data_IF_024561298689
#
_entry.id   IF_024561298689
#
_cell.length_a   1.000
_cell.length_b   1.000
_cell.length_c   1.000
_cell.angle_alpha   90.00
_cell.angle_beta   90.00
_cell.angle_gamma   90.00
#
_symmetry.space_group_name_H-M   'P 1'
#
loop_
_entity.id
_entity.type
_entity.pdbx_description
1 polymer ?
#
# COMPACT_ATOMS: atom_id res chain seq x y z
N UNK A 1 -45.73 -3.53 20.71
CA UNK A 1 -43.93 -3.33 20.87
C UNK A 1 -43.27 -3.44 19.50
N UNK A 2 -42.81 -2.43 18.68
CA UNK A 2 -42.49 -2.42 17.92
C UNK A 2 -41.10 -2.36 18.46
N UNK A 3 -40.21 -3.34 17.93
CA UNK A 3 -38.61 -3.75 17.80
C UNK A 3 -37.78 -2.48 16.61
N UNK A 4 -37.63 -1.08 17.20
CA UNK A 4 -36.90 -0.79 15.98
C UNK A 4 -35.54 -1.76 16.17
N UNK A 5 -35.16 -2.38 14.58
CA UNK A 5 -34.29 -2.79 14.61
C UNK A 5 -33.21 -2.04 13.44
N UNK A 6 -33.29 -0.82 13.04
CA UNK A 6 -32.33 -0.25 12.69
C UNK A 6 -31.22 0.77 12.71
N UNK A 7 -30.96 1.05 13.97
CA UNK A 7 -29.60 1.32 14.48
C UNK A 7 -28.42 0.50 14.71
N UNK A 8 -28.35 -0.74 14.52
CA UNK A 8 -26.64 -1.87 14.09
C UNK A 8 -26.28 -1.07 13.28
N UNK A 9 -26.35 -0.58 12.52
CA UNK A 9 -25.70 -0.44 11.00
C UNK A 9 -24.90 0.23 11.31
N UNK A 10 -24.72 1.90 11.21
CA UNK A 10 -23.76 2.69 11.67
C UNK A 10 -22.56 2.50 12.77
N UNK A 11 -23.19 1.90 13.90
CA UNK A 11 -22.22 1.63 15.20
C UNK A 11 -21.34 0.24 14.35
N UNK A 12 -21.69 -0.69 13.66
CA UNK A 12 -20.53 -1.41 13.13
C UNK A 12 -20.07 -1.24 11.94
N UNK A 13 -19.78 -0.02 11.13
CA UNK A 13 -18.93 0.69 10.33
C UNK A 13 -18.16 1.32 11.39
N UNK A 14 -18.45 2.12 12.18
CA UNK A 14 -18.21 2.58 12.82
C UNK A 14 -16.49 2.00 13.70
N UNK A 15 -17.09 0.80 13.98
CA UNK A 15 -16.14 -0.24 14.64
C UNK A 15 -14.94 -1.03 13.24
N UNK A 16 -15.78 -1.10 12.64
CA UNK A 16 -14.64 -2.32 11.72
C UNK A 16 -14.19 -1.01 10.39
N UNK A 17 -14.26 -0.27 10.28
CA UNK A 17 -13.99 0.93 9.12
C UNK A 17 -12.02 1.01 8.91
N UNK A 18 -11.93 1.18 10.83
CA UNK A 18 -10.15 1.54 10.89
C UNK A 18 -9.76 0.17 10.44
N UNK A 19 -10.08 -0.95 10.29
CA UNK A 19 -9.20 -2.11 10.09
C UNK A 19 -9.41 -2.90 8.84
N UNK A 20 -10.29 -2.06 8.20
CA UNK A 20 -10.57 -2.13 6.94
C UNK A 20 -9.58 -1.57 5.80
N UNK A 21 -9.52 0.22 6.63
CA UNK A 21 -8.62 1.00 6.19
C UNK A 21 -6.93 0.66 6.48
N UNK A 22 -6.57 -0.08 7.82
CA UNK A 22 -5.40 -0.60 7.97
C UNK A 22 -5.25 -1.76 6.82
N UNK A 23 -6.07 -2.61 6.16
CA UNK A 23 -5.45 -3.50 5.32
C UNK A 23 -5.36 -2.78 4.06
N UNK A 24 -6.43 -2.03 3.61
CA UNK A 24 -5.98 -1.35 2.25
C UNK A 24 -4.68 -0.28 2.42
N UNK A 25 -4.32 0.35 3.81
CA UNK A 25 -3.21 0.36 4.04
C UNK A 25 -1.66 -0.14 3.74
N UNK A 26 -1.42 -0.99 4.04
CA UNK A 26 -0.55 -2.26 4.07
C UNK A 26 -0.64 -3.03 2.91
N UNK A 27 -1.83 -2.88 1.95
CA UNK A 27 -1.73 -3.55 0.39
C UNK A 27 -0.86 -2.61 -0.08
N UNK A 28 -1.69 -1.06 -0.42
CA UNK A 28 -0.92 -0.53 -1.12
C UNK A 28 0.66 -0.21 -0.88
N UNK A 29 0.75 -0.56 -0.05
CA UNK A 29 2.49 -0.29 0.38
C UNK A 29 2.72 -1.29 0.10
N UNK A 30 2.59 -2.77 0.18
CA UNK A 30 2.91 -3.64 0.04
C UNK A 30 3.00 -4.05 -1.84
N UNK A 31 1.86 -3.43 -2.34
CA UNK A 31 1.85 -3.56 -4.29
C UNK A 31 3.22 -2.24 -4.61
N UNK A 32 3.01 -0.97 -4.06
CA UNK A 32 3.92 -0.02 -4.48
C UNK A 32 5.35 -0.70 -4.48
N UNK A 33 5.88 -1.56 -3.30
CA UNK A 33 6.81 -1.95 -2.79
C UNK A 33 7.15 -3.41 -3.92
N UNK A 34 6.01 -3.85 -4.57
CA UNK A 34 6.34 -5.03 -5.43
C UNK A 34 6.83 -4.52 -6.46
N UNK A 35 5.97 -4.01 -6.86
CA UNK A 35 6.14 -2.77 -8.45
C UNK A 35 7.44 -2.13 -8.30
N UNK A 36 8.12 -1.59 -7.22
CA UNK A 36 9.51 -0.79 -7.78
C UNK A 36 10.49 -2.05 -7.76
N UNK A 37 10.16 -3.21 -6.60
CA UNK A 37 11.24 -4.60 -6.62
C UNK A 37 11.38 -5.16 -8.43
N UNK A 38 9.83 -5.35 -8.96
CA UNK A 38 9.93 -5.73 -10.09
C UNK A 38 10.93 -4.75 -11.44
N UNK A 39 10.60 -3.39 -10.95
CA UNK A 39 10.75 -2.68 -12.13
C UNK A 39 12.23 -2.05 -11.44
N UNK A 40 13.05 -2.56 -10.58
CA UNK A 40 14.11 -2.55 -10.32
C UNK A 40 15.17 -3.81 -10.94
N UNK A 41 14.05 -5.07 -11.19
CA UNK A 41 14.61 -6.21 -11.54
C UNK A 41 14.94 -6.26 -13.45
N UNK A 42 13.90 -4.99 -13.99
CA UNK A 42 14.10 -4.88 -15.11
C UNK A 42 15.13 -4.32 -15.29
N UNK A 43 15.85 -3.28 -14.36
CA UNK A 43 16.98 -2.56 -14.78
C UNK A 43 18.37 -3.43 -15.36
N UNK A 44 18.42 -4.42 -14.21
CA UNK A 44 19.34 -5.35 -13.89
C UNK A 44 19.33 -6.22 -15.00
N UNK A 45 17.68 -6.58 -15.41
CA UNK A 45 18.41 -7.06 -16.69
C UNK A 45 18.21 -6.91 -18.15
N UNK A 46 18.06 -5.61 -18.33
CA UNK A 46 18.71 -4.65 -19.22
C UNK A 46 19.80 -4.38 -18.83
N UNK A 47 20.36 -3.71 -18.25
CA UNK A 47 21.89 -4.07 -18.08
C UNK A 47 22.55 -5.31 -18.74
N UNK A 48 21.81 -6.14 -18.39
CA UNK A 48 22.49 -7.13 -18.87
C UNK A 48 22.31 -7.74 -20.34
N UNK A 49 21.37 -6.91 -20.76
CA UNK A 49 21.32 -7.46 -22.49
C UNK A 49 22.45 -6.38 -23.20
N UNK A 50 22.20 -4.91 -22.69
CA UNK A 50 23.20 -3.63 -23.00
C UNK A 50 24.69 -4.33 -23.03
N UNK A 51 24.93 -5.34 -21.72
CA UNK A 51 26.40 -6.01 -21.81
C UNK A 51 26.65 -6.89 -22.66
N UNK A 52 25.55 -7.58 -23.19
CA UNK A 52 25.76 -8.94 -23.84
C UNK A 52 25.92 -7.92 -25.91
N UNK A 53 25.24 -6.98 -25.71
CA UNK A 53 24.51 -6.49 -26.97
C UNK A 53 26.15 -5.85 -27.07
N UNK A 54 26.99 -4.93 -26.27
CA UNK A 54 28.13 -4.22 -26.39
C UNK A 54 29.56 -5.11 -26.74
N UNK A 55 29.67 -6.66 -25.65
CA UNK A 55 30.30 -7.87 -26.12
C UNK A 55 30.44 -8.28 -27.51
N UNK A 56 29.00 -8.37 -28.23
CA UNK A 56 28.82 -9.23 -29.26
C UNK A 56 29.17 -7.90 -30.63
N UNK A 57 28.71 -6.78 -30.37
CA UNK A 57 29.01 -6.23 -31.04
C UNK A 57 30.50 -6.10 -31.32
N UNK A 58 31.66 -6.12 -30.44
CA UNK A 58 32.67 -5.67 -30.38
C UNK A 58 33.37 -7.40 -31.19
N UNK A 59 33.14 -8.83 -30.75
CA UNK A 59 32.96 -9.64 -31.22
C UNK A 59 32.98 -9.89 -32.63
N UNK A 60 31.80 -9.48 -33.16
CA UNK A 60 31.79 -9.46 -34.54
C UNK A 60 32.47 -8.36 -35.39
N UNK A 61 32.52 -6.82 -35.05
CA UNK A 61 33.44 -5.96 -35.51
C UNK A 61 34.95 -6.73 -35.33
N UNK A 62 35.47 -7.08 -34.68
CA UNK A 62 37.03 -8.41 -34.88
C UNK A 62 36.85 -9.18 -36.23
N UNK A 63 35.57 -9.83 -36.49
CA UNK A 63 35.69 -10.60 -37.49
C UNK A 63 35.13 -10.14 -38.70
N UNK A 64 34.62 -9.11 -38.56
CA UNK A 64 34.35 -8.23 -39.74
C UNK A 64 35.96 -7.57 -40.30
N UNK A 65 36.22 -7.69 -39.27
CA UNK A 65 37.91 -6.68 -39.58
C UNK A 65 38.41 -7.53 -40.50
N UNK A 66 38.73 -8.84 -40.03
CA UNK A 66 39.75 -9.93 -40.53
C UNK A 66 39.45 -10.57 -41.70
N UNK A 67 37.75 -10.76 -41.74
CA UNK A 67 37.16 -11.49 -42.90
C UNK A 67 36.88 -10.00 -44.32
N UNK A 68 36.39 -8.85 -44.00
CA UNK A 68 35.51 -8.16 -44.99
C UNK A 68 34.40 -8.66 -45.05
N UNK A 69 33.67 -10.41 -44.56
CA UNK A 69 31.92 -10.31 -44.80
C UNK A 69 31.16 -9.99 -44.42
N UNK A 70 30.33 -9.44 -45.00
CA UNK A 70 29.34 -8.91 -44.27
C UNK A 70 27.77 -9.05 -43.87
N UNK A 71 27.81 -10.52 -43.66
CA UNK A 71 27.48 -11.23 -42.34
C UNK A 71 27.60 -10.91 -40.79
N UNK A 72 29.00 -10.88 -40.43
CA UNK A 72 29.80 -10.16 -39.41
C UNK A 72 29.80 -8.97 -39.59
N UNK A 73 29.12 -7.97 -40.27
CA UNK A 73 29.00 -6.28 -39.93
C UNK A 73 27.82 -6.50 -39.95
N UNK A 74 26.58 -7.30 -40.16
CA UNK A 74 24.94 -7.32 -40.17
C UNK A 74 24.82 -7.64 -39.08
N UNK A 75 25.36 -8.63 -37.68
CA UNK A 75 25.05 -9.43 -36.99
C UNK A 75 26.06 -8.06 -35.67
N UNK A 76 27.09 -7.70 -36.28
CA UNK A 76 27.67 -6.16 -35.48
C UNK A 76 26.60 -5.09 -35.63
N UNK A 77 25.84 -4.65 -36.42
CA UNK A 77 25.24 -3.96 -36.66
C UNK A 77 23.69 -3.97 -35.59
N UNK A 78 23.59 -5.01 -35.72
CA UNK A 78 22.25 -5.41 -34.46
C UNK A 78 22.68 -5.64 -33.26
N UNK A 79 24.36 -5.75 -32.83
CA UNK A 79 24.50 -5.94 -31.58
C UNK A 79 24.52 -4.97 -30.77
N UNK A 80 25.31 -3.75 -31.65
CA UNK A 80 25.52 -2.65 -31.29
C UNK A 80 24.06 -1.66 -30.75
N UNK A 81 23.13 -2.26 -31.72
CA UNK A 81 21.60 -1.27 -31.70
C UNK A 81 21.44 -1.18 -30.02
N UNK A 82 21.50 -2.60 -29.65
CA UNK A 82 21.00 -2.63 -27.98
C UNK A 82 21.38 -1.57 -27.45
N UNK A 83 22.69 -1.39 -27.13
CA UNK A 83 23.15 -0.28 -26.19
C UNK A 83 22.57 0.93 -27.56
N UNK A 84 22.73 1.32 -28.35
CA UNK A 84 22.29 2.82 -29.00
C UNK A 84 20.65 2.80 -28.61
N UNK A 85 20.02 1.71 -28.83
CA UNK A 85 18.62 1.92 -28.10
C UNK A 85 18.24 2.47 -26.97
N UNK A 86 19.03 1.80 -25.95
CA UNK A 86 18.95 2.09 -24.76
C UNK A 86 19.56 3.79 -24.09
N UNK A 87 20.21 3.85 -25.00
CA UNK A 87 21.07 5.15 -24.82
C UNK A 87 19.48 6.23 -25.12
N UNK A 88 19.29 5.89 -26.49
CA UNK A 88 18.06 6.57 -26.84
C UNK A 88 16.60 6.49 -26.08
N UNK A 89 16.87 5.54 -25.39
CA UNK A 89 15.76 5.75 -23.79
C UNK A 89 16.15 6.61 -22.93
N UNK A 90 16.93 6.57 -22.37
CA UNK A 90 17.21 7.42 -21.62
C UNK A 90 17.53 9.25 -21.73
N UNK A 91 17.92 9.15 -23.00
CA UNK A 91 17.71 10.90 -22.99
C UNK A 91 16.75 11.01 -23.59
N UNK A 92 15.74 10.38 -24.14
CA UNK A 92 14.51 10.75 -24.08
C UNK A 92 13.56 10.82 -23.16
N UNK A 93 14.03 10.22 -21.80
CA UNK A 93 13.78 10.29 -20.56
C UNK A 93 14.32 11.54 -19.88
N UNK A 94 15.35 12.11 -19.96
CA UNK A 94 16.46 13.25 -19.77
C UNK A 94 16.02 14.25 -20.21
N UNK A 95 15.12 14.52 -21.13
CA UNK A 95 14.57 15.73 -21.46
C UNK A 95 13.87 16.52 -20.56
N UNK A 96 13.88 17.85 -20.60
CA UNK A 96 12.72 18.73 -19.59
C UNK A 96 11.42 18.15 -19.43
N UNK A 97 10.84 17.94 -20.60
CA UNK A 97 9.57 17.07 -20.59
C UNK A 97 10.05 15.86 -21.28
N UNK A 98 9.88 14.86 -20.51
CA UNK A 98 10.12 13.44 -20.81
C UNK A 98 9.24 12.92 -21.62
N UNK A 99 9.97 12.69 -23.42
CA UNK A 99 9.04 11.56 -23.80
C UNK A 99 8.87 10.33 -23.66
N UNK A 100 8.24 9.80 -23.31
CA UNK A 100 7.81 8.48 -22.39
C UNK A 100 7.45 6.98 -23.49
N UNK A 101 6.92 7.88 -25.17
CA UNK A 101 6.75 7.47 -26.40
C UNK A 101 8.27 6.72 -26.78
N UNK A 102 9.32 7.64 -26.76
CA UNK A 102 9.97 7.20 -27.36
C UNK A 102 11.27 6.66 -26.79
N UNK A 103 11.21 6.84 -25.42
CA UNK A 103 11.95 5.84 -24.19
C UNK A 103 10.90 4.26 -24.19
N UNK A 104 10.30 4.45 -24.58
CA UNK A 104 9.58 2.84 -24.69
C UNK A 104 10.20 2.03 -26.04
N UNK A 105 10.01 3.06 -26.63
CA UNK A 105 10.63 2.55 -28.32
C UNK A 105 12.25 2.14 -28.33
N UNK A 106 12.64 2.84 -27.47
CA UNK A 106 14.65 2.69 -27.30
C UNK A 106 14.49 1.55 -26.03
N UNK A 107 13.70 1.49 -25.10
CA UNK A 107 14.26 0.38 -24.38
C UNK A 107 13.43 -1.09 -24.87
N UNK A 108 12.57 -1.17 -25.39
CA UNK A 108 11.81 -2.27 -26.51
C UNK A 108 13.63 -2.90 -27.49
N UNK A 109 13.70 -1.55 -28.26
CA UNK A 109 14.89 -1.91 -29.09
C UNK A 109 16.80 -2.41 -28.27
N UNK A 110 16.30 -2.04 -27.06
CA UNK A 110 17.75 -2.55 -25.84
C UNK A 110 17.20 -3.51 -25.57
N UNK A 111 16.04 -4.73 -25.92
CA UNK A 111 15.53 -6.09 -25.82
C UNK A 111 15.46 -6.32 -24.49
N UNK A 112 14.38 -5.20 -23.63
CA UNK A 112 13.96 -5.52 -22.71
C UNK A 112 12.61 -5.61 -23.43
N UNK A 113 11.93 -6.85 -21.82
CA UNK A 113 10.70 -7.68 -22.15
C UNK A 113 10.00 -6.50 -21.97
N UNK A 114 8.53 -6.34 -22.98
CA UNK A 114 7.36 -5.92 -22.89
C UNK A 114 6.36 -5.18 -21.59
N UNK A 115 6.95 -6.19 -20.99
CA UNK A 115 5.59 -5.59 -19.39
C UNK A 115 6.95 -5.27 -18.34
N UNK A 116 8.19 -5.06 -18.60
CA UNK A 116 9.04 -4.32 -17.66
C UNK A 116 9.21 -2.82 -18.05
N UNK A 117 8.98 -2.72 -19.57
CA UNK A 117 9.32 -0.92 -19.72
C UNK A 117 8.19 -0.18 -19.30
N UNK A 118 7.24 -0.46 -18.76
CA UNK A 118 6.31 0.96 -18.29
C UNK A 118 7.18 1.00 -16.81
N UNK A 119 7.67 -0.31 -16.02
CA UNK A 119 8.26 -0.31 -14.80
C UNK A 119 9.51 0.87 -14.88
N UNK A 120 10.54 0.51 -15.69
CA UNK A 120 11.39 1.11 -15.83
C UNK A 120 11.42 2.47 -16.07
N UNK A 121 10.48 3.16 -16.99
CA UNK A 121 9.88 4.23 -17.40
C UNK A 121 9.82 5.01 -16.10
N UNK A 122 8.84 4.33 -15.09
CA UNK A 122 8.28 4.85 -13.68
C UNK A 122 9.40 4.58 -13.31
N UNK A 123 10.53 4.19 -12.78
CA UNK A 123 11.62 3.69 -11.98
C UNK A 123 12.47 5.18 -12.25
N UNK A 124 12.50 5.12 -13.52
CA UNK A 124 13.39 6.62 -13.65
C UNK A 124 12.94 7.66 -13.54
N UNK A 125 11.90 7.85 -14.01
CA UNK A 125 11.31 9.65 -13.82
C UNK A 125 11.01 9.66 -12.00
N UNK A 126 10.99 8.39 -10.96
CA UNK A 126 10.55 8.81 -10.10
C UNK A 126 11.78 8.91 -8.97
N UNK A 127 12.70 8.07 -9.32
CA UNK A 127 13.55 7.53 -8.57
C UNK A 127 15.13 7.69 -9.08
N UNK A 128 15.42 8.23 -10.72
CA UNK A 128 16.66 8.77 -11.39
C UNK A 128 17.82 9.74 -10.04
N UNK A 129 17.48 10.18 -9.03
CA UNK A 129 18.34 11.06 -8.05
C UNK A 129 18.44 10.08 -7.07
N UNK A 130 18.32 8.78 -6.82
CA UNK A 130 18.54 8.78 -5.35
C UNK A 130 19.93 7.98 -5.92
N UNK A 131 20.91 8.08 -4.81
CA UNK A 131 22.46 7.36 -4.82
C UNK A 131 22.35 6.63 -5.91
N UNK A 132 21.74 5.29 -5.61
CA UNK A 132 22.50 4.69 -6.50
C UNK A 132 22.09 4.37 -7.89
N UNK A 133 21.21 5.03 -8.28
CA UNK A 133 20.62 5.06 -9.61
C UNK A 133 21.21 6.39 -10.28
N UNK A 134 21.45 7.01 -9.50
CA UNK A 134 22.33 8.44 -10.31
C UNK A 134 23.88 8.05 -10.66
N UNK A 135 24.28 7.19 -9.62
CA UNK A 135 25.81 6.66 -9.62
C UNK A 135 25.74 5.63 -11.03
N UNK A 136 24.77 4.67 -11.17
CA UNK A 136 24.73 3.92 -12.28
C UNK A 136 24.23 4.80 -13.57
N UNK A 137 23.09 5.80 -13.27
CA UNK A 137 23.18 6.44 -14.67
C UNK A 137 24.42 7.29 -15.23
N UNK A 138 25.28 7.53 -14.34
CA UNK A 138 26.52 8.18 -14.48
C UNK A 138 27.56 7.49 -15.08
N UNK A 139 28.08 6.14 -15.03
CA UNK A 139 28.54 5.12 -15.46
C UNK A 139 27.74 5.10 -17.10
N UNK A 140 26.92 4.53 -16.85
CA UNK A 140 26.14 4.87 -18.07
C UNK A 140 26.11 5.28 -19.19
N UNK A 141 26.26 7.06 -18.39
CA UNK A 141 26.63 8.23 -19.49
C UNK A 141 27.71 8.42 -19.89
N UNK A 142 28.43 7.85 -18.90
CA UNK A 142 30.04 7.70 -18.91
C UNK A 142 30.81 6.63 -20.21
N UNK A 143 29.78 6.00 -20.47
CA UNK A 143 30.05 4.60 -21.22
C UNK A 143 29.65 5.32 -22.82
N UNK A 144 28.49 6.67 -23.42
CA UNK A 144 28.04 6.62 -24.58
C UNK A 144 29.09 7.42 -25.32
N UNK A 145 30.27 7.67 -25.07
CA UNK A 145 31.28 7.88 -25.70
C UNK A 145 31.66 6.86 -26.14
N UNK A 146 32.24 6.30 -25.97
CA UNK A 146 32.97 4.76 -26.46
C UNK A 146 31.52 3.88 -27.21
N UNK A 147 30.38 3.69 -26.54
CA UNK A 147 29.69 3.10 -27.50
C UNK A 147 29.93 3.83 -29.31
N UNK A 148 29.44 5.38 -29.33
CA UNK A 148 29.24 6.00 -30.21
C UNK A 148 30.56 5.64 -31.00
N UNK A 149 31.82 5.70 -30.57
CA UNK A 149 33.03 5.53 -31.39
C UNK A 149 33.36 4.24 -31.98
N UNK A 150 32.45 2.89 -31.02
CA UNK A 150 32.47 1.52 -31.64
C UNK A 150 31.81 1.70 -32.54
N UNK A 151 30.47 2.56 -32.39
CA UNK A 151 29.44 2.47 -34.14
C UNK A 151 29.86 3.53 -34.95
N UNK A 152 30.78 4.39 -34.70
CA UNK A 152 31.86 5.12 -35.66
C UNK A 152 32.72 4.10 -36.48
N UNK A 153 33.28 3.88 -35.97
CA UNK A 153 34.29 2.36 -36.27
C UNK A 153 33.88 1.79 -36.81
N UNK A 154 33.14 1.08 -36.73
CA UNK A 154 32.03 0.16 -37.88
C UNK A 154 31.46 1.24 -38.94
N UNK A 155 31.17 2.20 -39.08
CA UNK A 155 30.81 2.89 -40.54
C UNK A 155 32.03 3.08 -41.09
N UNK A 156 32.99 3.54 -40.41
CA UNK A 156 34.64 3.84 -41.14
C UNK A 156 35.02 2.06 -41.91
N UNK A 157 34.86 1.25 -41.20
CA UNK A 157 35.19 0.30 -41.59
C UNK A 157 34.44 -0.86 -42.90
N UNK A 158 33.30 -0.32 -42.69
CA UNK A 158 32.32 -0.90 -43.78
C UNK A 158 32.60 0.53 -45.07
N UNK A 159 32.95 1.25 -45.11
CA UNK A 159 32.60 1.97 -46.26
C UNK A 159 34.23 2.27 -46.55
N UNK A 160 35.45 1.76 -46.27
CA UNK A 160 36.54 1.15 -46.60
C UNK A 160 36.61 -0.35 -47.38
N UNK A 161 35.52 -1.17 -46.62
CA UNK A 161 35.89 -2.70 -47.66
C UNK A 161 34.47 -2.60 -48.51
N UNK A 162 34.17 -1.55 -48.80
CA UNK A 162 32.88 -1.70 -49.54
C UNK A 162 33.99 -1.00 -51.20
N UNK A 163 35.07 -0.72 -51.05
CA UNK A 163 36.29 -0.14 -51.56
C UNK A 163 37.22 -1.06 -52.01
N UNK A 164 37.30 -2.02 -51.42
CA UNK A 164 37.48 -3.63 -52.15
C UNK A 164 38.57 -3.50 -50.42
N UNK A 165 39.27 -5.16 -50.48
CA UNK A 165 39.83 -5.71 -49.47
C UNK A 165 40.78 -4.89 -48.68
N UNK A 166 40.51 -4.52 -47.52
CA UNK A 166 41.64 -4.05 -46.37
C UNK A 166 42.76 -4.46 -46.51
N UNK A 167 43.94 -4.05 -46.61
CA UNK A 167 45.56 -3.83 -46.24
C UNK A 167 45.68 -4.58 -44.93
N UNK A 168 46.75 -5.51 -44.16
CA UNK A 168 47.07 -6.07 -43.12
C UNK A 168 47.21 -4.97 -42.44
N UNK A 169 48.16 -3.49 -42.90
CA UNK A 169 47.93 -2.81 -42.02
C UNK A 169 47.11 -1.88 -41.34
N UNK A 170 46.04 -1.92 -42.56
CA UNK A 170 44.31 -1.02 -42.15
C UNK A 170 43.96 -2.62 -41.15
N UNK A 171 43.77 -3.56 -41.09
CA UNK A 171 43.21 -4.66 -40.25
C UNK A 171 43.99 -4.53 -38.78
N UNK A 172 45.47 -4.35 -38.67
CA UNK A 172 46.12 -3.96 -37.49
C UNK A 172 45.81 -2.95 -36.61
N UNK A 173 45.32 -1.66 -37.67
CA UNK A 173 44.98 -0.72 -37.11
C UNK A 173 43.72 -0.54 -36.38
N UNK A 174 42.85 -0.99 -37.23
CA UNK A 174 41.52 -1.70 -36.18
C UNK A 174 41.37 -2.19 -35.28
N UNK A 175 41.93 -3.38 -35.16
CA UNK A 175 42.03 -3.88 -34.66
C UNK A 175 42.83 -3.24 -32.83
N UNK A 176 43.73 -2.53 -33.36
CA UNK A 176 44.07 -2.12 -32.12
C UNK A 176 43.07 -0.41 -31.60
N UNK A 177 42.45 -0.31 -32.68
CA UNK A 177 41.46 0.45 -32.10
C UNK A 177 40.31 -0.15 -31.14
N UNK A 178 39.68 -1.15 -31.55
CA UNK A 178 38.54 -2.22 -31.19
C UNK A 178 38.92 -2.96 -30.02
N UNK A 179 40.24 -2.77 -29.73
CA UNK A 179 40.94 -3.48 -28.45
C UNK A 179 41.09 -2.18 -27.48
N UNK A 180 41.45 -1.24 -27.98
CA UNK A 180 41.43 0.07 -27.01
C UNK A 180 40.31 1.01 -26.46
N UNK A 181 39.55 0.34 -27.37
CA UNK A 181 37.46 0.64 -26.94
C UNK A 181 37.12 -0.20 -26.05
N UNK A 182 37.46 -1.31 -26.13
CA UNK A 182 36.86 -2.56 -25.46
C UNK A 182 37.94 -2.43 -23.94
N UNK A 183 38.81 -1.93 -23.95
CA UNK A 183 39.73 -1.75 -22.43
C UNK A 183 39.12 -0.60 -21.78
N UNK A 184 38.60 0.42 -22.44
CA UNK A 184 38.02 1.52 -21.97
C UNK A 184 36.54 1.59 -21.48
N UNK A 185 35.75 0.72 -21.97
CA UNK A 185 34.36 0.49 -22.01
C UNK A 185 33.88 -0.67 -21.10
N UNK A 186 35.00 -1.87 -20.82
CA UNK A 186 35.23 -2.61 -20.08
C UNK A 186 35.11 -2.44 -18.37
N UNK A 187 35.78 -1.31 -18.21
CA UNK A 187 35.69 -1.19 -16.80
C UNK A 187 34.40 -0.04 -16.49
N UNK A 188 33.97 0.73 -17.15
CA UNK A 188 32.68 1.23 -16.97
C UNK A 188 31.17 0.38 -16.94
N UNK A 189 31.25 -0.25 -17.91
CA UNK A 189 30.55 -1.61 -17.85
C UNK A 189 30.10 -2.44 -16.45
N UNK A 190 31.29 -2.92 -16.11
CA UNK A 190 31.53 -3.45 -14.79
C UNK A 190 30.75 -2.70 -13.73
N UNK A 191 31.63 -1.63 -13.83
CA UNK A 191 30.96 -0.14 -12.15
C UNK A 191 29.27 0.04 -13.08
N UNK A 192 29.21 -0.03 -13.77
CA UNK A 192 27.21 0.17 -14.05
C UNK A 192 26.69 -1.07 -13.26
N UNK A 193 27.39 -2.19 -13.80
CA UNK A 193 27.00 -3.33 -13.27
C UNK A 193 26.61 -3.49 -11.56
N UNK A 194 27.99 -3.24 -11.11
CA UNK A 194 28.05 -3.60 -9.75
C UNK A 194 27.09 -2.49 -9.22
N UNK A 195 27.16 -0.69 -9.51
CA UNK A 195 26.04 -0.11 -8.72
C UNK A 195 24.77 -0.34 -8.99
N UNK A 196 24.21 -1.06 -9.87
CA UNK A 196 22.93 -1.54 -9.85
C UNK A 196 22.80 -2.71 -9.58
N UNK A 197 24.03 -3.90 -9.15
CA UNK A 197 23.50 -4.96 -7.65
C UNK A 197 23.29 -4.52 -6.75
N UNK A 198 24.35 -3.70 -6.47
CA UNK A 198 24.48 -3.18 -4.52
C UNK A 198 23.19 -2.20 -4.79
N UNK A 199 22.58 -1.17 -5.39
CA UNK A 199 21.27 -0.52 -5.35
C UNK A 199 20.35 -1.35 -5.43
N UNK A 200 20.03 -2.59 -6.23
CA UNK A 200 18.78 -3.55 -5.93
C UNK A 200 19.03 -4.41 -4.91
N UNK A 201 20.46 -4.94 -4.28
CA UNK A 201 19.92 -5.19 -2.76
C UNK A 201 19.75 -4.28 -1.98
N UNK A 202 19.28 -2.99 -1.50
CA UNK A 202 20.20 -2.34 -0.98
C UNK A 202 18.50 -1.39 -1.08
N UNK A 203 17.70 -1.42 -2.23
CA UNK A 203 16.39 -1.15 -2.39
C UNK A 203 15.46 -2.01 -1.82
N UNK A 204 15.64 -3.39 -1.93
CA UNK A 204 14.97 -4.70 -1.79
C UNK A 204 14.93 -4.70 0.15
N UNK A 205 16.56 -4.78 0.77
CA UNK A 205 16.29 -4.25 1.97
C UNK A 205 15.36 -3.42 2.76
N UNK A 206 15.30 -2.33 2.11
CA UNK A 206 14.98 -1.11 2.62
C UNK A 206 13.47 -1.16 2.27
N UNK A 207 12.99 -1.73 0.99
CA UNK A 207 11.86 -2.09 1.17
C UNK A 207 11.24 -3.36 1.80
N UNK A 208 11.65 -4.08 2.02
CA UNK A 208 11.32 -5.10 2.83
C UNK A 208 11.24 -4.54 4.81
N UNK A 209 12.09 -4.02 4.83
CA UNK A 209 11.85 -3.47 6.68
C UNK A 209 11.21 -2.37 6.72
N UNK A 210 10.85 -1.50 5.34
CA UNK A 210 9.66 -0.40 5.30
C UNK A 210 8.60 -0.87 5.60
N UNK A 211 7.75 -2.46 5.05
CA UNK A 211 7.12 -3.15 4.83
C UNK A 211 6.59 -3.69 6.07
N UNK A 212 7.57 -4.22 6.77
CA UNK A 212 7.53 -4.61 8.39
C UNK A 212 7.28 -3.59 9.33
N UNK A 213 7.94 -2.34 8.88
CA UNK A 213 7.83 -1.27 9.95
C UNK A 213 6.34 -0.59 9.98
N UNK A 214 5.93 -1.16 8.77
CA UNK A 214 4.56 -0.05 8.46
C UNK A 214 3.35 -1.06 9.16
N UNK A 215 3.74 -2.28 8.87
CA UNK A 215 3.00 -3.20 9.21
C UNK A 215 2.88 -3.43 10.78
N UNK A 216 4.08 -3.66 11.58
CA UNK A 216 4.19 -3.34 13.31
C UNK A 216 3.39 -1.86 13.25
N UNK A 217 3.83 -1.11 12.59
CA UNK A 217 3.14 0.34 12.93
C UNK A 217 1.54 0.33 13.20
N UNK A 218 0.67 -0.51 12.24
CA UNK A 218 -0.21 -0.58 11.97
C UNK A 218 -1.01 -1.48 12.96
N UNK A 219 -0.47 -2.59 13.40
CA UNK A 219 -0.85 -3.42 14.44
C UNK A 219 -1.15 -2.92 15.46
N UNK A 220 0.09 -1.76 16.23
CA UNK A 220 0.21 -0.60 17.36
C UNK A 220 -0.69 0.21 16.96
N UNK A 221 -1.38 0.84 16.69
CA UNK A 221 -2.87 1.19 15.53
C UNK A 221 -4.21 0.86 16.37
N UNK A 222 -3.90 -0.33 15.80
CA UNK A 222 -5.04 -1.03 15.78
C UNK A 222 -4.99 -1.11 18.25
N UNK A 223 -4.27 -1.87 18.09
CA UNK A 223 -3.97 -2.74 19.60
C UNK A 223 -4.74 -1.43 20.25
N UNK A 224 -3.93 0.08 20.08
CA UNK A 224 -3.98 0.67 20.83
C UNK A 224 -5.52 1.30 20.33
N UNK A 225 -6.05 1.71 19.45
CA UNK A 225 -7.87 2.11 18.72
C UNK A 225 -8.25 1.43 19.75
N UNK A 226 -8.52 -0.31 19.83
CA UNK A 226 -9.01 -1.24 20.38
C UNK A 226 -8.96 -1.31 22.14
N UNK A 227 -7.81 -1.15 22.70
CA UNK A 227 -7.61 -1.03 24.26
C UNK A 227 -8.58 0.42 24.72
N UNK A 228 -7.97 1.46 23.77
CA UNK A 228 -8.85 2.89 23.92
C UNK A 228 -10.35 2.92 24.18
N UNK A 229 -11.22 2.28 22.54
CA UNK A 229 -12.12 1.89 22.73
C UNK A 229 -12.65 0.93 23.98
N UNK A 230 -12.05 -0.14 24.64
CA UNK A 230 -12.78 -0.57 25.40
C UNK A 230 -12.63 -0.29 26.66
N UNK A 231 -11.88 0.50 27.13
CA UNK A 231 -11.50 1.69 27.99
C UNK A 231 -12.80 2.87 28.20
N UNK A 232 -13.27 3.17 27.22
CA UNK A 232 -14.36 3.77 26.88
C UNK A 232 -15.96 3.17 27.47
N UNK A 233 -16.00 2.21 26.78
CA UNK A 233 -17.01 1.10 26.79
C UNK A 233 -17.00 0.98 28.80
N UNK A 234 -16.24 0.27 29.10
CA UNK A 234 -15.68 0.24 30.41
C UNK A 234 -16.53 1.37 31.53
N UNK A 235 -15.71 2.67 30.93
CA UNK A 235 -16.35 3.81 32.06
C UNK A 235 -17.55 4.25 31.69
N UNK A 236 -18.29 4.19 30.90
CA UNK A 236 -19.68 4.34 30.02
C UNK A 236 -20.68 3.52 30.90
N UNK A 237 -20.33 2.16 30.94
CA UNK A 237 -21.38 1.21 31.67
C UNK A 237 -21.10 1.23 32.98
N UNK A 238 -20.01 1.76 33.82
CA UNK A 238 -19.72 1.51 35.03
C UNK A 238 -20.62 3.23 35.37
N UNK A 239 -20.38 4.43 34.89
CA UNK A 239 -21.23 5.57 35.27
C UNK A 239 -22.82 5.34 35.04
N UNK A 240 -22.85 4.26 33.92
CA UNK A 240 -24.62 3.83 33.98
C UNK A 240 -25.07 2.97 35.16
N UNK A 241 -24.05 2.23 35.29
CA UNK A 241 -24.50 1.34 36.85
C UNK A 241 -24.62 2.56 38.38
N UNK A 242 -23.87 3.23 37.96
CA UNK A 242 -23.64 4.18 39.45
C UNK A 242 -24.67 5.00 39.34
N UNK A 243 -25.53 5.58 38.35
CA UNK A 243 -26.29 6.12 38.28
C UNK A 243 -27.78 5.49 38.70
N UNK A 244 -27.93 4.32 37.79
CA UNK A 244 -29.07 3.53 38.12
C UNK A 244 -29.14 3.18 39.82
N UNK A 245 -27.76 2.62 40.39
CA UNK A 245 -28.17 2.35 41.97
C UNK A 245 -28.38 4.10 42.58
N UNK A 246 -27.62 4.93 42.12
CA UNK A 246 -28.37 5.81 43.02
C UNK A 246 -29.61 6.48 43.18
N UNK A 247 -29.98 5.87 41.80
CA UNK A 247 -31.80 6.35 41.50
C UNK A 247 -32.52 5.48 42.34
N UNK A 248 -32.16 4.20 42.40
CA UNK A 248 -32.71 2.85 43.29
C UNK A 248 -32.51 3.53 44.90
N UNK A 249 -31.31 3.92 45.66
CA UNK A 249 -31.53 3.88 46.39
C UNK A 249 -31.85 5.17 47.11
N UNK A 250 -32.11 6.40 46.11
CA UNK A 250 -32.83 7.41 46.41
C UNK A 250 -34.27 6.91 46.35
N UNK A 251 -35.16 6.50 45.65
CA UNK A 251 -36.42 5.72 45.66
C UNK A 251 -36.57 4.86 46.89
N UNK A 252 -35.55 3.75 47.32
CA UNK A 252 -35.76 3.62 48.74
C UNK A 252 -35.93 4.22 49.87
N UNK A 253 -35.03 5.68 50.23
CA UNK A 253 -35.16 5.71 50.84
C UNK A 253 -36.12 7.34 50.78
N UNK A 254 -36.81 7.25 50.00
CA UNK A 254 -38.09 8.22 49.99
C UNK A 254 -39.02 7.65 51.08
N UNK A 255 -39.27 8.44 52.27
CA UNK A 255 -40.24 8.28 53.29
C UNK A 255 -41.25 7.55 53.09
N UNK A 256 -42.02 8.38 51.91
CA UNK A 256 -43.45 8.24 51.51
C UNK A 256 -43.56 6.64 50.46
N UNK A 257 -44.56 6.00 50.61
CA UNK A 257 -44.76 4.70 49.68
C UNK A 257 -44.52 5.23 48.47
N UNK A 258 -43.48 4.21 47.62
CA UNK A 258 -43.23 4.75 46.13
C UNK A 258 -43.92 3.30 45.20
N UNK A 259 -44.35 3.18 44.37
CA UNK A 259 -44.62 1.95 43.48
C UNK A 259 -44.18 2.18 42.21
N UNK A 260 -44.00 1.48 41.51
CA UNK A 260 -43.83 1.54 39.79
C UNK A 260 -43.96 0.37 39.34
N UNK A 261 -44.52 0.29 37.93
CA UNK A 261 -45.58 -0.94 37.34
C UNK A 261 -44.57 -0.76 35.95
N UNK A 262 -44.67 -2.09 35.31
CA UNK A 262 -44.68 -2.07 34.19
C UNK A 262 -45.91 -1.83 32.98
N UNK A 263 -45.47 -1.37 31.19
CA UNK A 263 -46.15 -0.91 30.61
C UNK A 263 -47.86 -1.69 30.80
N UNK A 264 -47.97 -2.57 31.43
CA UNK A 264 -49.24 -3.81 31.73
C UNK A 264 -49.49 -3.89 32.86
N UNK A 265 -49.71 -2.93 33.27
CA UNK A 265 -49.98 -1.78 35.14
C UNK A 265 -49.42 -2.87 35.93
N UNK A 266 -48.52 -3.75 35.89
CA UNK A 266 -48.28 -5.08 36.96
C UNK A 266 -46.92 -4.47 37.73
N UNK A 267 -47.00 -4.66 39.05
CA UNK A 267 -45.84 -3.90 39.76
C UNK A 267 -44.33 -4.08 39.67
N UNK A 268 -43.97 -3.27 39.28
CA UNK A 268 -42.19 -3.87 38.60
C UNK A 268 -41.30 -3.56 40.08
N UNK A 269 -41.44 -2.52 40.64
CA UNK A 269 -41.04 -1.88 42.26
C UNK A 269 -41.92 -1.55 42.95
N UNK A 270 -41.23 -1.39 44.31
CA UNK A 270 -41.86 -0.84 45.46
C UNK A 270 -40.47 -0.58 46.73
N UNK A 271 -40.91 0.95 47.35
CA UNK A 271 -39.65 1.07 48.14
C UNK A 271 -40.59 0.52 49.95
N UNK A 272 -39.31 -0.03 51.08
CA UNK A 272 -39.80 0.09 52.09
C UNK A 272 -41.19 0.80 52.67
N UNK A 273 -41.32 2.02 52.27
CA UNK A 273 -42.89 2.81 52.57
C UNK A 273 -43.90 1.93 52.38
N UNK A 274 -43.78 1.69 51.04
CA UNK A 274 -44.86 1.04 50.34
C UNK A 274 -45.05 -0.80 50.77
N UNK A 275 -43.79 -0.82 50.98
CA UNK A 275 -44.14 -2.39 51.86
C UNK A 275 -45.02 -2.46 53.07
N UNK A 276 -44.31 -1.27 53.94
CA UNK A 276 -45.15 -0.91 55.44
C UNK A 276 -46.54 -0.95 54.94
N UNK A 277 -46.99 -0.10 53.99
CA UNK A 277 -48.24 0.16 53.60
C UNK A 277 -49.25 -0.67 53.57
N UNK A 278 -48.84 -1.77 52.66
CA UNK A 278 -49.41 -2.98 52.07
C UNK A 278 -49.12 -3.72 52.92
N UNK A 279 -48.29 -3.79 53.93
CA UNK A 279 -48.19 -5.24 54.99
C UNK A 279 -47.22 -6.26 53.90
N UNK A 280 -47.18 -6.31 52.56
CA UNK A 280 -46.35 -7.38 51.66
C UNK A 280 -45.15 -6.90 51.09
N UNK A 281 -44.72 -8.01 51.06
CA UNK A 281 -42.50 -8.03 50.50
C UNK A 281 -43.02 -7.49 49.13
N UNK A 282 -42.22 -6.88 48.34
CA UNK A 282 -41.98 -6.72 46.96
C UNK A 282 -41.68 -8.13 46.11
N UNK A 283 -41.06 -9.27 46.98
CA UNK A 283 -40.66 -10.34 46.52
C UNK A 283 -42.07 -11.40 46.22
N UNK A 284 -43.36 -10.94 47.22
CA UNK A 284 -44.27 -11.68 47.01
C UNK A 284 -45.55 -11.08 46.32
N UNK A 285 -44.99 -9.44 46.09
CA UNK A 285 -46.02 -8.42 45.19
C UNK A 285 -45.61 -8.30 43.98
N UNK A 286 -44.21 -8.35 43.17
CA UNK A 286 -43.71 -8.37 42.37
C UNK A 286 -44.31 -9.17 41.01
N UNK A 287 -44.81 -8.83 39.84
CA UNK A 287 -45.38 -8.86 38.58
C UNK A 287 -46.84 -9.36 38.82
N UNK A 288 -47.45 -9.31 39.53
CA UNK A 288 -48.94 -9.34 39.99
C UNK A 288 -49.54 -7.53 39.39
N UNK A 289 -50.61 -7.91 39.10
CA UNK A 289 -51.45 -6.43 38.68
C UNK A 289 -51.40 -5.73 39.68
N UNK A 290 -51.37 -4.18 39.90
CA UNK A 290 -51.65 -3.38 41.00
C UNK A 290 -53.04 -3.01 41.89
N UNK A 291 -54.00 -3.20 40.91
CA UNK A 291 -55.59 -3.65 41.51
C UNK A 291 -55.60 -4.38 42.07
N UNK A 292 -54.72 -5.33 41.91
CA UNK A 292 -55.00 -6.70 42.90
C UNK A 292 -54.59 -6.55 44.90
N UNK A 293 -53.76 -5.98 44.89
CA UNK A 293 -52.52 -5.40 45.71
C UNK A 293 -53.39 -4.22 46.81
N UNK A 294 -54.06 -3.84 46.22
CA UNK A 294 -55.02 -2.45 47.06
C UNK A 294 -56.13 -1.69 46.71
N UNK A 295 -56.73 -1.01 47.37
CA UNK A 295 -57.97 -0.64 46.35
C UNK A 295 -57.67 1.26 46.87
N UNK A 296 -57.96 1.87 45.63
CA UNK A 296 -57.58 3.55 45.71
C UNK A 296 -59.43 3.89 46.27
N UNK A 297 -59.45 4.32 47.29
CA UNK A 297 -61.22 4.65 47.97
C UNK A 297 -60.81 6.66 48.00
N UNK A 298 -62.14 7.28 47.65
CA UNK A 298 -61.32 8.74 47.23
C UNK A 298 -61.76 9.20 48.52
N UNK A 299 -60.68 9.79 49.38
CA UNK A 299 -60.86 10.44 50.77
C UNK A 299 -62.29 11.37 51.16
N UNK A 300 -63.01 12.10 50.38
CA UNK A 300 -64.23 12.98 50.57
C UNK A 300 -65.39 12.34 50.63
N UNK A 301 -65.67 11.29 49.20
CA UNK A 301 -67.05 10.21 49.50
C UNK A 301 -66.74 9.17 49.50
N UNK A 302 -65.30 8.77 49.85
CA UNK A 302 -65.48 7.84 50.56
C UNK A 302 -65.92 6.05 49.35
N UNK A 303 -65.85 6.69 48.06
CA UNK A 303 -65.85 5.64 46.94
C UNK A 303 -64.76 5.01 46.73
N UNK A 304 -64.59 4.05 46.42
CA UNK A 304 -63.72 2.74 45.41
C UNK A 304 -63.84 3.45 44.65
N UNK A 305 -62.72 4.03 43.31
CA UNK A 305 -61.93 4.60 42.30
C UNK A 305 -61.22 3.38 41.43
N UNK A 306 -62.03 2.41 41.11
CA UNK A 306 -61.69 1.16 39.93
C UNK A 306 -60.95 1.64 39.05
N UNK A 307 -61.86 2.69 38.55
CA UNK A 307 -60.83 3.34 36.66
C UNK A 307 -60.18 4.02 37.10
N UNK A 308 -59.62 4.46 38.24
CA UNK A 308 -58.33 5.56 38.41
C UNK A 308 -56.91 5.05 37.88
N UNK A 309 -56.81 3.55 37.98
CA UNK A 309 -55.65 2.85 38.01
C UNK A 309 -55.58 2.49 36.18
N UNK A 310 -56.94 1.97 35.72
CA UNK A 310 -56.71 2.12 34.41
C UNK A 310 -56.65 3.51 33.22
N UNK A 311 -57.24 3.87 34.02
CA UNK A 311 -57.10 5.53 33.13
C UNK A 311 -55.78 6.13 33.59
N UNK A 312 -54.59 6.34 34.48
CA UNK A 312 -53.84 6.27 34.79
C UNK A 312 -52.61 5.67 33.86
N UNK A 313 -52.99 4.41 33.70
CA UNK A 313 -52.03 3.42 32.60
C UNK A 313 -52.70 3.91 31.21
N UNK A 314 -53.72 4.58 31.03
CA UNK A 314 -54.02 5.04 29.48
C UNK A 314 -53.38 6.26 29.41
N UNK A 315 -52.92 7.24 30.21
CA UNK A 315 -52.47 8.14 30.32
C UNK A 315 -53.15 9.47 30.39
N UNK A 316 -54.20 9.43 30.93
CA UNK A 316 -55.47 9.90 31.04
C UNK A 316 -55.22 11.37 32.49
#
# INVERSE_FOLDING_TARGET
>A
MKFSSTDAGPRLIGLVWPFVAVVLAQALVATLSLHTLSAVRAYVGGESQWSKGQKHAIYFLNLYADTGQQEYFNEYRQAIAVPLADRAARLALEQAEPDTNAARLGFLGGNNHPDDVDGLIWLFRNFRRVSYLDTAIRHWTDADEMILAIEGLGDEMNRRLEKGPATPAEISLWKAKIHQLDRQIGPLAKAFSDSLGEGSRFIKMALTAANLATAALLILLVVWRTRKLMIQRQAFQSALNAERERAQITLASIGQAVISTDAEGRLDYMNAGAERLLACSLAAARGRPIASLFRLVDKDSGVEETDLIARLLAGE
#
